data_IF_055190709911
#
_entry.id   IF_055190709911
#
_cell.length_a   1.000
_cell.length_b   1.000
_cell.length_c   1.000
_cell.angle_alpha   90.00
_cell.angle_beta   90.00
_cell.angle_gamma   90.00
#
_symmetry.space_group_name_H-M   'P 1'
#
loop_
_entity.id
_entity.type
_entity.pdbx_description
1 polymer ?
#
# COMPACT_ATOMS: atom_id res chain seq x y z
N UNK A 1 -7.51 5.59 -4.86
CA UNK A 1 -7.97 4.33 -5.72
C UNK A 1 -6.94 4.08 -6.80
N UNK A 2 -6.02 2.76 -6.66
CA UNK A 2 -4.80 2.34 -7.51
C UNK A 2 -5.57 1.83 -8.84
N UNK A 3 -6.13 2.61 -9.49
CA UNK A 3 -7.24 2.10 -10.62
C UNK A 3 -6.60 1.93 -11.92
N UNK A 4 -5.45 3.04 -12.07
CA UNK A 4 -5.26 3.21 -14.15
C UNK A 4 -3.90 2.87 -14.50
N UNK A 5 -2.71 2.61 -13.61
CA UNK A 5 -1.54 2.43 -14.11
C UNK A 5 -0.65 1.76 -12.59
N UNK A 6 -0.85 0.56 -13.29
CA UNK A 6 -0.16 -0.15 -12.67
C UNK A 6 1.18 -0.26 -13.58
N UNK A 7 1.41 -0.02 -14.20
CA UNK A 7 3.42 0.14 -15.01
C UNK A 7 3.78 1.40 -14.25
N UNK A 8 2.69 2.54 -14.24
CA UNK A 8 3.68 3.48 -13.48
C UNK A 8 3.64 3.63 -12.11
N UNK A 9 2.27 2.60 -11.23
CA UNK A 9 3.05 2.07 -9.78
C UNK A 9 4.15 1.60 -9.83
N UNK A 10 4.32 0.59 -10.42
CA UNK A 10 5.85 -0.34 -10.23
C UNK A 10 6.77 0.20 -10.56
N UNK A 11 7.08 1.50 -11.38
CA UNK A 11 7.96 1.84 -11.95
C UNK A 11 8.30 2.91 -10.59
N UNK A 12 7.47 4.00 -9.95
CA UNK A 12 7.83 4.56 -8.98
C UNK A 12 8.13 3.39 -7.81
N UNK A 13 7.78 2.63 -7.70
CA UNK A 13 7.75 1.44 -6.43
C UNK A 13 9.52 1.10 -6.71
N UNK A 14 9.73 0.58 -8.14
CA UNK A 14 11.22 0.43 -8.20
C UNK A 14 12.26 1.65 -8.07
N UNK A 15 11.71 2.81 -8.26
CA UNK A 15 12.88 4.09 -7.81
C UNK A 15 12.42 4.31 -6.26
N UNK A 16 11.54 4.09 -5.67
CA UNK A 16 11.53 4.43 -3.99
C UNK A 16 11.94 3.41 -3.26
N UNK A 17 12.09 1.55 -3.62
CA UNK A 17 12.12 1.01 -3.10
C UNK A 17 14.28 0.97 -2.63
N UNK A 18 14.59 1.95 -3.93
CA UNK A 18 16.22 1.91 -3.97
C UNK A 18 16.31 2.73 -2.62
N UNK A 19 15.73 3.37 -2.16
CA UNK A 19 16.01 4.63 -0.69
C UNK A 19 15.34 3.79 0.42
N UNK A 20 14.22 3.00 -0.02
CA UNK A 20 14.04 2.07 1.84
C UNK A 20 14.48 1.23 2.06
N UNK A 21 16.36 1.11 1.92
CA UNK A 21 16.72 -0.33 2.64
C UNK A 21 16.68 -0.44 4.17
N UNK A 22 16.14 -1.59 4.54
CA UNK A 22 16.13 -1.77 5.68
C UNK A 22 15.20 -1.36 6.28
N UNK A 23 13.99 -1.37 5.58
CA UNK A 23 12.68 -0.94 6.02
C UNK A 23 11.95 -2.38 6.60
N UNK A 24 11.59 -2.67 7.81
CA UNK A 24 10.67 -3.38 8.28
C UNK A 24 9.21 -2.63 8.65
N UNK A 25 8.29 -3.83 7.88
CA UNK A 25 6.73 -3.33 8.00
C UNK A 25 5.93 -4.74 8.78
N UNK A 26 5.30 -3.83 9.90
CA UNK A 26 4.85 -4.76 11.06
C UNK A 26 3.00 -4.30 10.57
N UNK A 27 2.39 -5.29 10.60
CA UNK A 27 0.69 -5.28 10.43
C UNK A 27 -0.23 -5.00 12.13
N UNK A 28 -0.83 -4.53 11.95
CA UNK A 28 -1.50 -4.38 13.42
C UNK A 28 -2.83 -4.58 13.29
N UNK A 29 -3.99 -4.61 14.30
CA UNK A 29 -5.34 -4.96 14.15
C UNK A 29 -6.18 -5.24 13.09
N UNK A 30 -5.29 -6.17 12.28
CA UNK A 30 -5.49 -7.29 10.95
C UNK A 30 -6.93 -7.47 11.09
N UNK A 31 -7.54 -7.38 10.00
CA UNK A 31 -8.80 -8.53 10.11
C UNK A 31 -8.86 -8.48 8.43
N UNK A 32 -9.57 -9.83 8.25
CA UNK A 32 -9.63 -10.41 6.55
C UNK A 32 -10.66 -10.88 6.32
N UNK A 33 -11.12 -10.21 5.68
CA UNK A 33 -12.71 -10.87 5.20
C UNK A 33 -12.70 -11.28 4.15
N UNK A 34 -13.48 -12.89 3.53
CA UNK A 34 -13.20 -13.22 2.54
C UNK A 34 -14.51 -13.72 2.29
N UNK A 35 -15.13 -13.30 1.07
CA UNK A 35 -16.38 -13.51 0.52
C UNK A 35 -16.26 -13.98 -0.81
N UNK A 36 -16.66 -15.26 -1.35
CA UNK A 36 -16.59 -16.11 -2.67
C UNK A 36 -15.24 -15.68 -3.11
N UNK A 37 -14.80 -14.70 -4.07
CA UNK A 37 -13.84 -14.73 -5.02
C UNK A 37 -13.27 -13.32 -4.81
N UNK A 38 -13.45 -12.71 -3.91
CA UNK A 38 -13.03 -11.21 -3.15
C UNK A 38 -12.65 -11.47 -1.90
N UNK A 39 -11.24 -10.84 -1.62
CA UNK A 39 -11.04 -10.81 0.47
C UNK A 39 -11.08 -9.37 0.49
N UNK A 40 -11.27 -8.93 1.42
CA UNK A 40 -11.25 -7.67 1.69
C UNK A 40 -9.74 -7.69 3.20
N UNK A 41 -9.05 -7.53 2.87
CA UNK A 41 -8.53 -7.41 4.10
C UNK A 41 -7.81 -5.58 4.53
N UNK A 42 -7.87 -5.37 5.79
CA UNK A 42 -8.16 -4.36 6.76
C UNK A 42 -6.83 -4.20 7.33
N UNK A 43 -6.05 -3.13 7.80
CA UNK A 43 -5.58 -3.61 8.85
C UNK A 43 -3.98 -2.07 9.18
N UNK A 44 -3.93 -1.52 10.18
CA UNK A 44 -2.90 -0.63 10.22
C UNK A 44 -1.41 -1.05 10.28
N UNK A 45 -0.53 -0.27 9.29
CA UNK A 45 0.81 -0.63 8.55
C UNK A 45 1.82 0.44 9.93
N UNK A 46 2.84 -0.44 10.25
CA UNK A 46 3.69 0.49 10.57
C UNK A 46 5.31 0.22 10.02
N UNK A 47 5.64 1.56 9.85
CA UNK A 47 7.01 1.06 9.13
C UNK A 47 8.20 1.55 10.22
N UNK A 48 9.15 0.54 10.17
CA UNK A 48 10.77 0.84 10.89
C UNK A 48 11.70 0.47 9.98
N UNK A 49 12.62 0.59 11.22
CA UNK A 49 14.09 0.87 10.49
C UNK A 49 14.39 1.61 9.82
N UNK A 50 15.50 1.55 8.94
CA UNK A 50 16.24 2.81 7.90
C UNK A 50 16.30 3.84 8.62
N UNK A 51 17.61 4.35 8.19
CA UNK A 51 17.74 5.67 8.59
C UNK A 51 18.52 6.95 8.22
N UNK A 52 17.93 6.88 6.74
CA UNK A 52 17.72 7.58 6.40
C UNK A 52 16.59 8.79 5.80
N UNK A 53 16.82 10.22 5.10
CA UNK A 53 15.92 11.42 5.71
C UNK A 53 14.86 11.05 4.67
N UNK A 54 14.55 10.34 3.82
CA UNK A 54 13.37 9.21 2.72
C UNK A 54 12.70 8.64 3.75
N UNK A 55 13.48 7.10 4.59
CA UNK A 55 12.93 6.51 5.29
C UNK A 55 11.98 7.20 6.08
N UNK A 56 12.85 8.31 7.00
CA UNK A 56 12.08 8.88 8.21
C UNK A 56 11.41 9.27 7.92
N UNK A 57 10.85 10.32 6.82
CA UNK A 57 9.72 10.98 6.07
C UNK A 57 8.54 10.03 6.15
N UNK A 58 8.41 8.86 5.75
CA UNK A 58 7.89 7.89 5.25
C UNK A 58 7.28 7.39 6.29
N UNK A 59 8.47 7.17 7.57
CA UNK A 59 7.82 6.53 8.51
C UNK A 59 6.93 7.64 9.17
N UNK A 60 7.15 8.35 9.23
CA UNK A 60 6.68 10.15 10.08
C UNK A 60 4.67 10.02 9.16
N UNK A 61 5.16 9.81 8.11
CA UNK A 61 3.76 9.53 7.31
C UNK A 61 2.67 8.45 7.54
N UNK A 62 3.04 7.60 7.24
CA UNK A 62 2.71 5.82 7.37
C UNK A 62 2.12 5.90 8.94
N UNK A 63 2.96 5.89 9.59
CA UNK A 63 3.41 5.87 10.99
C UNK A 63 1.70 6.99 11.88
N UNK A 64 1.79 7.82 11.22
CA UNK A 64 0.28 9.29 11.72
C UNK A 64 -0.65 8.74 11.38
N UNK A 65 -0.46 8.08 10.81
CA UNK A 65 -2.45 7.44 10.18
C UNK A 65 -2.77 6.94 11.19
N UNK A 66 -4.28 7.23 11.24
CA UNK A 66 -5.00 6.38 12.29
C UNK A 66 -5.92 5.31 11.59
N UNK A 67 -6.29 5.95 10.67
CA UNK A 67 -7.26 4.80 9.54
C UNK A 67 -6.66 4.02 9.19
N UNK A 68 -6.98 2.45 9.06
CA UNK A 68 -6.77 1.20 8.45
C UNK A 68 -6.53 1.25 6.56
N UNK A 69 -5.51 0.61 6.66
CA UNK A 69 -5.30 0.57 5.22
C UNK A 69 -6.60 -0.57 4.58
N UNK A 70 -6.98 -0.20 3.43
CA UNK A 70 -7.72 -1.57 2.85
C UNK A 70 -7.27 -2.07 1.95
N UNK A 71 -6.68 -3.00 1.65
CA UNK A 71 -6.24 -4.14 0.62
C UNK A 71 -7.93 -4.90 -0.10
N UNK A 72 -7.69 -4.48 -1.09
CA UNK A 72 -8.89 -5.94 -1.90
C UNK A 72 -8.40 -6.87 -3.04
N UNK A 73 -8.47 -7.51 -3.11
CA UNK A 73 -7.80 -9.11 -3.19
C UNK A 73 -8.84 -9.59 -4.25
N UNK A 74 -8.38 -10.45 -5.14
CA UNK A 74 -9.10 -10.80 -6.11
C UNK A 74 -8.83 -12.41 -6.42
N UNK A 75 -9.64 -13.23 -6.35
CA UNK A 75 -8.92 -14.65 -6.85
C UNK A 75 -8.60 -14.66 -8.36
N UNK A 76 -7.78 -15.18 -8.81
CA UNK A 76 -7.78 -15.15 -10.28
C UNK A 76 -8.25 -16.61 -10.82
N UNK A 77 -7.74 -17.92 -9.91
CA UNK A 77 -8.31 -18.98 -10.49
C UNK A 77 -8.81 -19.93 -9.28
N UNK A 78 -9.92 -21.25 -9.96
CA UNK A 78 -9.56 -21.88 -8.67
C UNK A 78 -8.73 -22.25 -7.15
N UNK A 79 -7.57 -21.91 -7.75
CA UNK A 79 -6.91 -22.03 -6.81
C UNK A 79 -7.38 -21.60 -5.27
N UNK A 80 -7.19 -22.32 -4.23
CA UNK A 80 -7.42 -21.16 -3.19
C UNK A 80 -5.94 -20.40 -2.74
N UNK A 81 -4.98 -20.02 -3.38
CA UNK A 81 -3.91 -19.24 -2.96
C UNK A 81 -4.01 -18.17 -3.91
N UNK A 82 -4.13 -18.17 -5.27
CA UNK A 82 -3.77 -17.44 -6.35
C UNK A 82 -5.18 -16.02 -6.28
N UNK A 83 -4.21 -15.37 -5.37
CA UNK A 83 -5.08 -14.19 -4.84
C UNK A 83 -4.17 -13.30 -5.26
N UNK A 84 -4.63 -12.04 -6.44
CA UNK A 84 -4.14 -10.87 -6.71
C UNK A 84 -5.00 -10.04 -5.94
N UNK A 85 -3.98 -8.80 -5.44
CA UNK A 85 -4.20 -7.54 -5.13
C UNK A 85 -4.23 -6.60 -6.23
N UNK A 86 -5.74 -6.12 -6.11
CA UNK A 86 -6.26 -5.42 -6.89
C UNK A 86 -6.57 -3.82 -6.47
N UNK A 87 -6.44 -3.90 -5.34
CA UNK A 87 -6.79 -2.35 -5.05
C UNK A 87 -6.12 -1.63 -3.81
N UNK A 88 -5.65 -1.13 -3.12
CA UNK A 88 -5.19 -0.49 -1.80
C UNK A 88 -5.84 1.02 -1.53
N UNK A 89 -6.60 0.89 -0.39
CA UNK A 89 -6.83 2.58 -0.30
C UNK A 89 -6.68 2.66 1.09
N UNK A 90 -6.48 4.14 1.46
CA UNK A 90 -6.57 4.81 3.14
C UNK A 90 -7.00 6.12 3.02
N UNK A 91 -8.13 6.13 3.49
CA UNK A 91 -9.05 7.34 3.34
C UNK A 91 -7.84 8.75 3.98
N UNK A 92 -7.27 8.53 5.15
CA UNK A 92 -5.91 9.53 5.28
C UNK A 92 -4.69 9.71 4.72
N UNK A 93 -4.66 8.73 4.00
CA UNK A 93 -3.46 8.94 2.99
C UNK A 93 -3.56 9.24 1.81
N UNK A 94 -3.35 10.84 1.82
CA UNK A 94 -3.42 11.66 0.64
C UNK A 94 -1.92 11.35 -0.33
N UNK A 95 -2.49 10.81 -1.47
CA UNK A 95 -1.14 10.64 -2.33
C UNK A 95 -1.60 11.31 -3.15
N UNK A 96 -0.36 12.94 -3.52
CA UNK A 96 -0.66 13.73 -4.22
C UNK A 96 -0.80 13.17 -5.70
N UNK A 97 -1.85 13.42 -6.26
CA UNK A 97 -2.10 13.33 -7.32
C UNK A 97 -1.09 14.10 -8.33
N UNK A 98 -0.36 13.80 -9.40
CA UNK A 98 0.76 14.82 -9.25
C UNK A 98 0.39 16.32 -9.68
N UNK A 99 1.13 17.06 -9.97
CA UNK A 99 0.91 18.41 -10.22
C UNK A 99 0.16 18.26 -11.69
N UNK A 100 -1.38 19.00 -12.12
CA UNK A 100 -1.52 18.98 -13.40
C UNK A 100 -0.18 20.15 -13.96
N UNK A 101 0.42 19.59 -14.72
CA UNK A 101 1.00 20.20 -15.84
C UNK A 101 0.15 21.29 -16.42
N UNK A 102 0.18 22.53 -16.15
CA UNK A 102 -0.98 23.62 -16.76
C UNK A 102 -0.02 23.80 -17.87
N UNK A 103 -0.54 23.89 -19.11
CA UNK A 103 -0.19 23.81 -20.59
C UNK A 103 -0.55 25.22 -21.01
#
# INVERSE_FOLDING_TARGET
QWGDDRARVLERMREGFRYVRGLKLSAFSVSVQVHQRRAQWSGRIWIDGGQNEVTELLKQQVNSLTTPFELDWRLLSGKPWDWKLVGVSNSALEIPAEPTEVN
#
